data_IF_922158396772
#
_entry.id   IF_922158396772
#
_cell.length_a   1.000
_cell.length_b   1.000
_cell.length_c   1.000
_cell.angle_alpha   90.00
_cell.angle_beta   90.00
_cell.angle_gamma   90.00
#
_symmetry.space_group_name_H-M   'P 1'
#
loop_
_entity.id
_entity.type
_entity.pdbx_description
1 polymer ?
#
# COMPACT_ATOMS: atom_id res chain seq x y z
N UNK A 1 -6.00 63.57 -31.72
CA UNK A 1 -4.33 63.40 -31.48
C UNK A 1 -4.66 63.15 -29.72
N UNK A 2 -4.08 62.42 -29.70
CA UNK A 2 -2.73 62.37 -27.87
C UNK A 2 -1.99 63.00 -27.76
N UNK A 3 -2.31 64.26 -26.63
CA UNK A 3 -1.52 65.26 -26.29
C UNK A 3 -0.20 65.10 -25.61
N UNK A 4 0.90 65.26 -26.31
CA UNK A 4 1.92 64.45 -25.98
C UNK A 4 2.51 65.36 -24.41
N UNK A 5 2.80 64.92 -23.36
CA UNK A 5 2.99 64.98 -21.78
C UNK A 5 4.07 65.96 -22.16
N UNK A 6 3.88 67.35 -21.10
CA UNK A 6 5.49 68.60 -21.53
C UNK A 6 5.96 67.85 -20.56
N UNK A 7 6.09 67.16 -19.65
CA UNK A 7 6.58 66.66 -18.90
C UNK A 7 7.85 65.43 -18.86
N UNK A 8 7.54 64.82 -20.06
CA UNK A 8 8.64 63.86 -20.98
C UNK A 8 9.86 64.74 -21.61
N UNK A 9 10.75 64.48 -20.86
CA UNK A 9 12.14 64.92 -21.34
C UNK A 9 12.38 63.98 -22.61
N UNK A 10 12.03 64.43 -23.85
CA UNK A 10 12.35 63.49 -24.96
C UNK A 10 13.98 63.10 -25.08
N UNK A 11 15.34 64.06 -24.89
CA UNK A 11 16.20 63.99 -24.63
C UNK A 11 16.79 62.90 -23.78
N UNK A 12 16.36 63.11 -22.48
CA UNK A 12 16.53 61.96 -21.55
C UNK A 12 15.70 60.43 -21.88
N UNK A 13 14.82 60.57 -22.06
CA UNK A 13 14.24 59.08 -22.67
C UNK A 13 14.96 58.33 -24.01
N UNK A 14 15.45 59.19 -24.93
CA UNK A 14 16.53 58.52 -26.17
C UNK A 14 18.05 58.27 -25.66
N UNK A 15 18.24 58.45 -24.68
CA UNK A 15 19.55 58.17 -24.08
C UNK A 15 19.42 57.09 -22.85
N UNK A 16 18.46 56.95 -22.06
CA UNK A 16 17.43 55.55 -21.66
C UNK A 16 17.06 54.54 -22.47
N UNK A 17 16.72 54.66 -23.50
CA UNK A 17 16.69 53.54 -24.75
C UNK A 17 17.87 53.20 -25.70
N UNK A 18 18.81 54.04 -25.64
CA UNK A 18 20.53 53.79 -26.47
C UNK A 18 21.30 52.91 -25.44
N UNK A 19 20.27 52.31 -24.06
CA UNK A 19 21.34 51.54 -22.99
C UNK A 19 21.54 50.44 -23.69
N UNK A 20 22.78 49.88 -23.85
CA UNK A 20 23.14 48.35 -24.59
C UNK A 20 23.81 48.29 -22.87
N UNK A 21 23.51 46.52 -23.00
CA UNK A 21 23.85 46.17 -22.32
C UNK A 21 25.60 45.38 -22.38
N UNK A 22 26.78 45.74 -22.09
CA UNK A 22 27.77 45.54 -21.78
C UNK A 22 28.33 44.72 -21.81
N UNK A 23 27.33 43.81 -20.83
CA UNK A 23 27.86 42.39 -19.71
C UNK A 23 28.75 41.60 -20.26
N UNK A 24 29.40 40.89 -19.57
CA UNK A 24 30.46 39.39 -20.55
C UNK A 24 29.49 38.38 -20.87
N UNK A 25 27.89 38.93 -20.96
CA UNK A 25 27.01 37.46 -21.16
C UNK A 25 26.73 36.49 -19.66
N UNK A 26 27.25 36.61 -18.78
CA UNK A 26 26.83 35.47 -17.69
C UNK A 26 25.29 35.70 -17.46
N UNK A 27 24.63 34.94 -17.44
CA UNK A 27 23.41 34.79 -16.85
C UNK A 27 23.41 35.25 -15.42
N UNK A 28 22.39 36.63 -15.25
CA UNK A 28 22.18 36.96 -13.72
C UNK A 28 21.07 36.15 -12.92
N UNK A 29 20.42 35.51 -13.61
CA UNK A 29 19.87 34.56 -12.84
C UNK A 29 19.76 33.16 -12.58
N UNK A 30 21.23 33.00 -12.53
CA UNK A 30 21.60 31.73 -12.24
C UNK A 30 22.60 31.88 -11.44
N UNK A 31 22.31 31.25 -9.99
CA UNK A 31 23.09 31.09 -8.67
C UNK A 31 24.60 30.27 -9.15
N UNK A 32 24.75 29.62 -9.74
CA UNK A 32 25.83 28.86 -9.98
C UNK A 32 26.18 28.33 -11.58
N UNK A 33 27.43 28.70 -12.33
CA UNK A 33 27.76 28.33 -13.67
C UNK A 33 27.32 26.74 -13.48
N UNK A 34 26.82 26.53 -14.49
CA UNK A 34 27.04 24.89 -14.90
C UNK A 34 28.55 24.34 -14.92
N UNK A 35 29.30 24.36 -13.96
CA UNK A 35 30.22 23.44 -13.97
C UNK A 35 30.19 21.90 -14.94
N UNK A 36 31.03 21.71 -15.88
CA UNK A 36 30.39 20.42 -16.70
C UNK A 36 30.91 19.55 -15.55
N UNK A 37 29.70 18.40 -15.15
CA UNK A 37 29.83 17.49 -15.05
C UNK A 37 31.10 16.51 -15.47
N UNK A 38 31.97 15.92 -14.38
CA UNK A 38 33.03 14.66 -15.20
C UNK A 38 32.15 13.94 -15.23
N UNK A 39 32.65 13.15 -16.37
CA UNK A 39 32.03 11.58 -16.90
C UNK A 39 32.15 10.57 -15.73
N UNK A 40 31.07 9.84 -15.75
CA UNK A 40 31.19 9.08 -14.67
C UNK A 40 32.56 7.83 -15.04
N UNK A 41 33.37 7.49 -13.85
CA UNK A 41 34.31 6.76 -14.02
C UNK A 41 34.15 5.28 -14.12
N UNK A 42 32.86 5.16 -13.64
CA UNK A 42 32.66 3.18 -14.40
C UNK A 42 31.18 3.13 -14.74
N UNK A 43 30.94 1.76 -16.04
CA UNK A 43 29.50 1.90 -15.85
C UNK A 43 28.70 1.77 -14.78
N UNK A 44 27.47 2.35 -15.30
CA UNK A 44 26.21 2.45 -14.51
C UNK A 44 26.23 0.55 -14.21
N UNK A 45 26.16 -0.33 -12.93
CA UNK A 45 25.60 -1.45 -12.63
C UNK A 45 23.83 -1.27 -12.26
N UNK A 46 24.19 -2.06 -13.71
CA UNK A 46 23.06 -2.34 -14.20
C UNK A 46 22.52 -3.68 -13.19
N UNK A 47 22.92 -3.71 -12.27
CA UNK A 47 22.00 -4.15 -10.94
C UNK A 47 20.51 -4.93 -11.71
N UNK A 48 20.09 -5.99 -12.01
CA UNK A 48 19.04 -6.15 -12.75
C UNK A 48 17.75 -5.51 -11.83
N UNK A 49 17.17 -4.69 -12.20
CA UNK A 49 16.76 -4.04 -11.50
C UNK A 49 15.91 -4.93 -10.40
N UNK A 50 16.62 -4.84 -9.30
CA UNK A 50 16.11 -5.43 -8.20
C UNK A 50 14.44 -4.18 -7.69
N UNK A 51 13.93 -4.75 -8.66
CA UNK A 51 12.34 -3.56 -8.20
C UNK A 51 12.48 -3.55 -7.05
N UNK A 52 12.49 -2.26 -6.06
CA UNK A 52 12.20 -2.26 -4.95
C UNK A 52 11.10 -1.96 -4.18
N UNK A 53 10.29 -3.39 -4.93
CA UNK A 53 8.74 -3.52 -4.74
C UNK A 53 8.51 -3.19 -3.26
N UNK A 54 7.85 -2.62 -3.23
CA UNK A 54 6.55 -2.01 -1.96
C UNK A 54 6.59 -3.35 -1.36
N UNK A 55 7.07 -3.37 0.02
CA UNK A 55 7.39 -4.67 0.81
C UNK A 55 5.71 -5.65 0.58
N UNK A 56 5.45 -6.46 0.32
CA UNK A 56 4.68 -7.37 0.40
C UNK A 56 3.55 -7.35 1.05
N UNK A 57 2.44 -7.27 1.06
CA UNK A 57 1.32 -7.15 1.74
C UNK A 57 1.10 -7.96 3.39
N UNK A 58 0.80 -7.72 4.46
CA UNK A 58 1.15 -7.85 5.54
C UNK A 58 0.35 -9.44 5.48
N UNK A 59 0.75 -10.60 5.74
CA UNK A 59 0.08 -11.60 6.03
C UNK A 59 -1.37 -11.57 6.64
N UNK A 60 -2.41 -12.66 6.50
CA UNK A 60 -3.77 -12.38 6.74
C UNK A 60 -3.36 -12.56 8.05
N UNK A 61 -4.40 -12.00 9.27
CA UNK A 61 -4.41 -12.37 10.38
C UNK A 61 -4.57 -13.40 10.84
N UNK A 62 -4.40 -14.60 11.50
CA UNK A 62 -4.25 -15.85 12.32
C UNK A 62 -5.78 -15.99 12.84
N UNK A 63 -6.26 -17.32 12.53
CA UNK A 63 -7.24 -17.84 13.31
C UNK A 63 -6.76 -18.39 14.73
N UNK A 64 -7.67 -17.52 15.84
CA UNK A 64 -7.31 -18.06 16.95
C UNK A 64 -8.31 -19.18 17.47
N UNK A 65 -9.23 -19.61 17.06
CA UNK A 65 -9.97 -20.72 16.86
C UNK A 65 -9.07 -22.13 17.02
N UNK A 66 -9.73 -22.84 17.95
CA UNK A 66 -8.96 -24.34 17.93
C UNK A 66 -10.38 -25.28 17.91
N UNK A 67 -10.28 -26.10 16.58
CA UNK A 67 -10.80 -27.38 16.79
C UNK A 67 -10.38 -28.24 17.47
N UNK A 68 -11.46 -28.58 18.08
CA UNK A 68 -11.15 -30.22 19.05
C UNK A 68 -12.00 -30.98 19.34
N UNK A 69 -12.94 -31.01 18.21
CA UNK A 69 -14.20 -32.06 18.02
C UNK A 69 -15.20 -31.90 17.27
N UNK A 70 -15.81 -32.76 16.37
CA UNK A 70 -17.05 -32.59 16.07
C UNK A 70 -18.32 -33.68 16.23
N UNK A 71 -19.68 -33.29 15.72
CA UNK A 71 -20.51 -34.36 15.90
C UNK A 71 -21.09 -34.47 14.41
N UNK A 72 -21.07 -35.72 14.26
CA UNK A 72 -21.69 -36.20 12.61
C UNK A 72 -22.79 -37.38 13.41
N UNK A 73 -24.47 -37.02 13.51
CA UNK A 73 -25.12 -38.36 13.54
C UNK A 73 -26.25 -38.02 12.26
N UNK A 74 -26.82 -39.46 11.88
CA UNK A 74 -27.27 -39.58 10.48
C UNK A 74 -28.53 -38.51 10.98
N UNK A 75 -29.13 -37.56 9.93
CA UNK A 75 -30.28 -37.03 9.82
C UNK A 75 -29.86 -35.64 10.94
N UNK A 76 -28.98 -35.26 11.34
CA UNK A 76 -28.69 -34.08 12.04
C UNK A 76 -27.88 -33.61 11.06
N UNK A 77 -27.85 -31.56 11.26
CA UNK A 77 -26.89 -31.30 10.85
C UNK A 77 -25.27 -31.41 11.00
N UNK A 78 -24.33 -31.66 10.31
CA UNK A 78 -23.04 -31.36 11.19
C UNK A 78 -22.49 -30.60 12.01
N UNK A 79 -21.88 -30.44 13.32
CA UNK A 79 -21.21 -29.48 14.47
C UNK A 79 -20.09 -29.64 14.65
N UNK A 80 -19.36 -29.12 14.26
CA UNK A 80 -17.84 -28.93 15.06
C UNK A 80 -18.08 -28.28 16.37
N UNK A 81 -16.83 -28.64 17.50
CA UNK A 81 -16.41 -27.77 18.60
C UNK A 81 -15.57 -27.23 18.49
N UNK A 82 -15.70 -26.20 18.83
CA UNK A 82 -14.25 -24.85 19.05
C UNK A 82 -14.14 -23.93 20.07
N UNK A 83 -13.33 -23.57 20.06
CA UNK A 83 -12.73 -22.86 21.45
C UNK A 83 -11.60 -21.93 21.03
N UNK A 84 -11.73 -20.83 22.01
CA UNK A 84 -10.79 -19.67 22.17
C UNK A 84 -10.60 -19.27 23.10
N UNK A 85 -9.25 -19.21 24.06
CA UNK A 85 -8.98 -19.08 24.98
C UNK A 85 -9.99 -20.02 25.64
N UNK A 86 -10.95 -19.62 26.95
CA UNK A 86 -11.91 -19.93 27.85
C UNK A 86 -13.25 -20.23 27.40
N UNK A 87 -13.53 -19.65 25.72
CA UNK A 87 -14.79 -19.90 25.51
C UNK A 87 -15.21 -21.23 24.35
N UNK A 88 -16.18 -21.64 24.23
CA UNK A 88 -16.89 -22.81 23.73
C UNK A 88 -17.74 -22.71 23.04
N UNK A 89 -17.84 -23.31 21.43
CA UNK A 89 -18.56 -22.93 20.40
C UNK A 89 -18.82 -24.20 19.58
N UNK A 90 -20.10 -24.43 19.49
CA UNK A 90 -20.90 -25.59 18.91
C UNK A 90 -21.56 -24.78 18.01
N UNK A 91 -20.89 -25.17 16.26
CA UNK A 91 -21.78 -24.44 15.51
C UNK A 91 -21.95 -25.34 14.30
N UNK A 92 -22.36 -24.92 13.22
CA UNK A 92 -22.85 -25.87 11.88
C UNK A 92 -22.48 -25.18 10.78
N UNK A 93 -22.45 -25.83 9.45
CA UNK A 93 -21.88 -24.78 8.53
C UNK A 93 -23.19 -23.46 7.70
N UNK A 94 -22.58 -22.68 7.84
CA UNK A 94 -22.93 -21.49 7.64
C UNK A 94 -22.98 -20.21 8.73
N UNK A 95 -22.51 -21.58 10.16
CA UNK A 95 -23.32 -19.86 11.20
C UNK A 95 -21.90 -19.30 11.68
N UNK A 96 -22.08 -18.48 11.91
CA UNK A 96 -21.08 -17.43 12.60
C UNK A 96 -20.73 -17.66 14.47
N UNK A 97 -19.32 -17.79 14.46
CA UNK A 97 -18.84 -17.94 16.12
C UNK A 97 -17.92 -16.70 16.39
N UNK A 98 -18.54 -16.04 17.68
CA UNK A 98 -17.45 -14.58 18.36
C UNK A 98 -18.10 -13.56 17.56
N UNK A 99 -19.26 -13.46 16.83
CA UNK A 99 -19.44 -12.48 15.68
C UNK A 99 -18.60 -12.30 14.37
N UNK A 100 -17.44 -13.24 14.42
CA UNK A 100 -16.42 -12.93 13.71
C UNK A 100 -16.15 -13.96 12.59
N UNK A 101 -16.16 -15.35 13.13
CA UNK A 101 -15.66 -16.27 12.46
C UNK A 101 -16.89 -17.47 11.83
N UNK A 102 -16.92 -17.36 10.50
CA UNK A 102 -18.27 -18.03 9.87
C UNK A 102 -17.79 -19.67 9.13
N UNK A 103 -18.10 -20.29 9.91
CA UNK A 103 -17.79 -21.54 9.47
C UNK A 103 -18.02 -22.17 8.12
N UNK A 104 -17.37 -22.48 7.16
CA UNK A 104 -17.80 -22.47 5.59
C UNK A 104 -17.55 -24.00 5.79
N UNK A 105 -17.00 -24.70 5.69
CA UNK A 105 -17.11 -26.40 5.85
C UNK A 105 -16.61 -26.83 6.36
N UNK A 106 -17.32 -28.24 6.76
CA UNK A 106 -16.83 -29.31 7.57
C UNK A 106 -16.50 -30.49 6.90
N UNK A 107 -15.00 -30.37 7.05
CA UNK A 107 -14.06 -31.71 6.56
C UNK A 107 -13.91 -32.77 7.31
N UNK A 108 -14.76 -33.91 7.57
CA UNK A 108 -14.60 -35.02 8.08
C UNK A 108 -13.41 -36.55 7.89
N UNK A 109 -12.97 -36.18 6.84
CA UNK A 109 -11.22 -37.29 6.17
C UNK A 109 -10.82 -36.83 4.80
N UNK A 110 -9.45 -35.82 5.60
CA UNK A 110 -9.07 -35.88 7.58
C UNK A 110 -9.79 -34.80 8.05
N UNK A 111 -9.59 -34.78 9.20
CA UNK A 111 -10.74 -34.06 10.35
C UNK A 111 -10.36 -32.45 10.10
N UNK A 112 -10.80 -31.34 9.52
CA UNK A 112 -10.77 -30.30 9.52
C UNK A 112 -11.83 -29.35 9.24
N UNK A 113 -11.61 -28.26 9.21
CA UNK A 113 -12.48 -27.37 9.73
C UNK A 113 -12.38 -25.95 8.69
N UNK A 114 -13.36 -25.82 8.01
CA UNK A 114 -12.91 -24.25 6.73
C UNK A 114 -13.81 -23.00 7.30
N UNK A 115 -12.47 -22.28 7.72
CA UNK A 115 -13.28 -20.87 8.87
C UNK A 115 -13.18 -19.71 7.91
N UNK A 116 -14.02 -18.85 7.79
CA UNK A 116 -13.71 -17.61 7.33
C UNK A 116 -13.87 -16.42 8.05
N UNK A 117 -12.82 -15.71 8.37
CA UNK A 117 -12.89 -14.48 9.38
C UNK A 117 -13.36 -13.33 8.14
N UNK A 118 -14.70 -12.65 8.63
CA UNK A 118 -15.86 -11.84 8.01
C UNK A 118 -15.05 -10.38 8.16
N UNK A 119 -14.26 -10.04 9.21
CA UNK A 119 -13.51 -8.66 9.25
C UNK A 119 -12.56 -8.65 8.45
N UNK A 120 -11.89 -9.68 8.00
CA UNK A 120 -10.31 -9.55 7.54
C UNK A 120 -10.96 -10.29 5.61
N UNK A 121 -12.14 -10.96 5.47
CA UNK A 121 -12.28 -11.52 4.87
C UNK A 121 -10.99 -12.82 3.97
N UNK A 122 -10.29 -13.43 5.56
CA UNK A 122 -9.64 -14.45 5.76
C UNK A 122 -10.28 -15.55 5.92
N UNK A 123 -9.57 -16.61 4.58
CA UNK A 123 -10.55 -18.33 5.11
C UNK A 123 -9.25 -19.18 5.27
N UNK A 124 -9.58 -19.84 6.52
CA UNK A 124 -8.21 -20.72 7.28
C UNK A 124 -8.95 -21.96 7.09
N UNK A 125 -7.81 -23.04 6.92
CA UNK A 125 -8.25 -24.31 7.10
C UNK A 125 -7.88 -24.66 8.89
N UNK A 126 -8.57 -25.26 9.72
CA UNK A 126 -8.14 -25.62 10.87
C UNK A 126 -8.23 -27.41 10.69
N UNK A 127 -7.33 -27.55 11.55
CA UNK A 127 -7.21 -29.36 11.38
C UNK A 127 -7.41 -29.07 13.08
N UNK A 128 -8.00 -30.30 13.28
CA UNK A 128 -8.73 -31.30 14.01
C UNK A 128 -6.95 -31.37 15.19
N UNK A 129 -7.58 -30.53 16.27
CA UNK A 129 -6.53 -30.69 17.34
C UNK A 129 -6.29 -31.52 18.45
N UNK A 130 -6.42 -32.25 18.84
CA UNK A 130 -6.57 -33.07 19.60
C UNK A 130 -5.29 -33.13 20.76
N UNK A 131 -5.87 -32.35 21.62
CA UNK A 131 -4.80 -31.73 23.02
C UNK A 131 -4.45 -32.97 23.65
#
# INVERSE_FOLDING_TARGET
MPRLDPTLQLNLLKQSEDTKYTGSGRNIFIAHEDVPIPPPVKPANTDVQAQTGQPPPPPPPPIMLKFFGFANKPGEPKKVFLSQGEDVFIAGEGEIVDRRYRILRIITNPASVEVEDVLNNNRQTIPLTQG
#
